data_IF_030644538865
#
_entry.id   IF_030644538865
#
_cell.length_a   1.000
_cell.length_b   1.000
_cell.length_c   1.000
_cell.angle_alpha   90.00
_cell.angle_beta   90.00
_cell.angle_gamma   90.00
#
_symmetry.space_group_name_H-M   'P 1'
#
loop_
_entity.id
_entity.type
_entity.pdbx_description
1 polymer ?
#
# COMPACT_ATOMS: atom_id res chain seq x y z
N UNK A 1 6.01 10.51 17.28
CA UNK A 1 6.46 9.85 16.25
C UNK A 1 5.43 11.14 15.07
N UNK A 2 5.84 11.76 14.64
CA UNK A 2 4.74 12.61 13.53
C UNK A 2 3.37 11.81 13.13
N UNK A 3 2.00 12.10 12.61
CA UNK A 3 1.29 11.54 12.25
C UNK A 3 1.54 10.84 10.72
N UNK A 4 2.20 11.67 10.25
CA UNK A 4 2.55 11.31 8.60
C UNK A 4 3.70 9.46 8.74
N UNK A 5 4.91 9.45 9.50
CA UNK A 5 4.89 8.29 9.69
C UNK A 5 4.40 7.38 10.62
N UNK A 6 3.20 7.54 11.39
CA UNK A 6 2.47 6.59 12.19
C UNK A 6 1.69 5.96 10.92
N UNK A 7 1.04 6.62 10.08
CA UNK A 7 0.77 6.41 8.44
C UNK A 7 1.50 5.42 7.48
N UNK A 8 2.36 5.69 7.51
CA UNK A 8 3.23 5.01 6.23
C UNK A 8 3.84 3.57 6.61
N UNK A 9 4.10 3.82 8.45
CA UNK A 9 4.45 2.30 9.47
C UNK A 9 3.16 1.41 9.16
N UNK A 10 1.86 2.16 9.23
CA UNK A 10 0.58 1.27 9.50
C UNK A 10 0.67 1.04 7.96
N UNK A 11 0.57 1.67 6.60
CA UNK A 11 0.93 1.13 5.50
C UNK A 11 2.05 -0.17 5.29
N UNK A 12 2.80 0.21 5.79
CA UNK A 12 4.22 -0.84 5.81
C UNK A 12 3.36 -2.45 6.33
N UNK A 13 3.36 -2.13 7.59
CA UNK A 13 2.64 -3.62 8.73
C UNK A 13 1.53 -4.36 7.69
N UNK A 14 0.60 -2.82 7.33
CA UNK A 14 -0.53 -3.73 6.58
C UNK A 14 0.19 -4.55 5.02
N UNK A 15 0.76 -3.35 4.15
CA UNK A 15 1.18 -4.53 2.86
C UNK A 15 2.01 -5.93 3.66
N UNK A 16 3.01 -5.88 4.57
CA UNK A 16 3.46 -7.00 5.04
C UNK A 16 2.58 -8.11 5.78
N UNK A 17 1.62 -7.78 5.92
CA UNK A 17 0.87 -8.90 6.56
C UNK A 17 0.22 -9.55 5.53
N UNK A 18 -0.48 -8.09 5.11
CA UNK A 18 -1.59 -9.17 3.42
C UNK A 18 -0.54 -9.94 2.57
N UNK A 19 0.54 -9.06 2.02
CA UNK A 19 1.75 -9.81 1.16
C UNK A 19 2.01 -10.98 1.45
N UNK A 20 2.60 -10.89 2.79
CA UNK A 20 2.95 -12.19 3.51
C UNK A 20 1.85 -13.45 3.67
N UNK A 21 0.76 -13.11 4.22
CA UNK A 21 -0.24 -14.18 4.34
C UNK A 21 -0.19 -14.34 2.44
N UNK A 22 -0.70 -13.78 1.71
CA UNK A 22 -0.50 -14.15 0.29
C UNK A 22 0.56 -15.25 -0.51
N UNK A 23 1.90 -14.80 -0.19
CA UNK A 23 2.62 -16.22 -0.08
C UNK A 23 2.68 -16.79 0.30
N UNK A 24 2.69 -16.95 1.90
CA UNK A 24 1.98 -18.37 2.75
C UNK A 24 1.09 -19.01 2.05
N UNK A 25 -0.20 -18.56 2.37
CA UNK A 25 -1.29 -19.38 1.68
C UNK A 25 -1.30 -19.86 -0.19
N UNK A 26 -0.24 -19.38 -0.50
CA UNK A 26 -0.22 -19.68 -2.24
C UNK A 26 0.80 -20.59 -2.71
N UNK A 27 0.29 -21.26 -3.82
CA UNK A 27 0.98 -22.43 -4.52
C UNK A 27 2.34 -21.79 -4.63
N UNK A 28 3.81 -22.19 -4.97
CA UNK A 28 5.19 -21.74 -5.52
C UNK A 28 4.57 -21.74 -7.01
N UNK A 29 5.38 -20.16 -6.91
CA UNK A 29 5.62 -19.61 -8.64
C UNK A 29 3.94 -19.56 -8.71
N UNK A 30 2.96 -19.04 -8.66
CA UNK A 30 1.83 -18.80 -8.67
C UNK A 30 1.74 -17.64 -8.07
N UNK A 31 0.24 -16.65 -9.44
CA UNK A 31 0.35 -15.36 -9.30
C UNK A 31 0.15 -14.99 -7.99
N UNK A 32 -0.56 -15.22 -7.48
CA UNK A 32 -0.93 -14.90 -6.29
C UNK A 32 0.45 -14.85 -5.15
N UNK A 33 1.29 -15.83 -5.23
CA UNK A 33 2.45 -15.94 -4.94
C UNK A 33 3.35 -14.55 -4.98
N UNK A 34 3.34 -14.46 -6.18
CA UNK A 34 4.35 -13.00 -7.19
C UNK A 34 3.51 -12.21 -6.52
N UNK A 35 2.35 -11.92 -6.62
CA UNK A 35 1.34 -10.64 -5.96
C UNK A 35 1.84 -10.74 -4.67
N UNK A 36 1.73 -11.34 -3.78
CA UNK A 36 1.81 -11.35 -2.33
C UNK A 36 3.40 -10.76 -2.27
N UNK A 37 4.38 -11.19 -2.67
CA UNK A 37 5.82 -10.87 -2.77
C UNK A 37 5.98 -9.29 -3.00
N UNK A 38 4.82 -8.88 -4.34
CA UNK A 38 5.27 -7.34 -4.83
C UNK A 38 4.85 -6.73 -3.56
N UNK A 39 3.49 -7.05 -3.05
CA UNK A 39 2.95 -6.09 -1.98
C UNK A 39 3.65 -6.47 -0.59
N UNK A 40 4.44 -7.32 -0.64
CA UNK A 40 5.30 -7.16 0.62
C UNK A 40 6.76 -6.35 0.86
N UNK A 41 6.92 -6.11 -0.31
CA UNK A 41 7.89 -5.12 -1.05
C UNK A 41 7.91 -3.89 -1.07
N UNK A 42 6.70 -3.56 -1.48
CA UNK A 42 6.08 -2.25 -1.31
C UNK A 42 5.99 -1.96 0.64
N UNK A 43 5.02 -3.18 1.48
CA UNK A 43 5.26 -2.51 2.19
C UNK A 43 6.65 -2.44 3.11
N UNK A 44 7.84 -3.22 2.60
CA UNK A 44 9.31 -2.38 3.11
C UNK A 44 9.70 -1.00 2.46
N UNK A 45 9.08 -0.60 1.31
CA UNK A 45 9.75 0.65 0.72
C UNK A 45 8.56 1.91 1.64
N UNK A 46 7.64 1.62 2.29
CA UNK A 46 6.82 2.46 2.96
C UNK A 46 7.46 2.53 4.40
N UNK A 47 7.65 1.46 4.83
CA UNK A 47 8.77 1.66 6.05
C UNK A 47 9.82 2.09 6.13
N UNK A 48 10.29 2.43 4.43
CA UNK A 48 12.17 3.24 4.63
C UNK A 48 11.23 4.39 4.26
N UNK A 49 10.21 4.77 3.79
CA UNK A 49 9.84 6.48 3.04
C UNK A 49 9.32 6.92 4.86
N UNK A 50 8.71 5.95 5.70
CA UNK A 50 8.47 6.39 6.97
C UNK A 50 10.32 6.39 8.11
N UNK A 51 10.56 5.94 7.60
CA UNK A 51 12.00 6.48 8.26
C UNK A 51 12.51 7.96 7.79
N UNK A 52 12.43 8.18 6.36
CA UNK A 52 12.95 9.90 6.14
C UNK A 52 11.85 10.27 5.04
N UNK A 53 10.94 10.68 5.40
CA UNK A 53 9.44 11.37 4.73
C UNK A 53 10.12 12.35 3.66
N UNK A 54 10.80 13.55 4.06
CA UNK A 54 11.64 14.57 3.13
C UNK A 54 12.25 13.72 1.69
N UNK A 55 12.87 12.79 2.09
CA UNK A 55 14.02 12.63 0.76
C UNK A 55 13.11 11.08 0.24
N UNK A 56 12.38 10.77 0.67
CA UNK A 56 11.64 9.30 0.39
C UNK A 56 10.21 9.51 -0.42
N UNK A 57 9.87 10.50 -0.10
CA UNK A 57 8.39 10.81 -0.82
C UNK A 57 7.70 10.88 -1.90
N UNK A 58 9.21 10.99 -3.05
CA UNK A 58 8.78 10.77 -4.20
C UNK A 58 8.23 9.33 -4.69
N UNK A 59 8.81 8.74 -4.01
CA UNK A 59 8.50 6.75 -4.17
C UNK A 59 7.12 6.76 -4.06
N UNK A 60 6.72 7.51 -3.27
CA UNK A 60 4.91 6.70 -2.82
C UNK A 60 4.32 7.20 -4.06
N UNK A 61 4.53 7.79 -5.09
CA UNK A 61 4.18 7.83 -6.78
C UNK A 61 3.88 6.36 -7.16
N UNK A 62 4.65 5.39 -7.07
CA UNK A 62 4.24 3.93 -7.23
C UNK A 62 3.41 3.08 -6.45
N UNK A 63 3.27 3.51 -5.27
CA UNK A 63 2.47 3.28 -4.26
C UNK A 63 0.97 3.73 -4.42
N UNK A 64 0.97 5.17 -5.07
CA UNK A 64 -0.73 5.61 -5.47
C UNK A 64 -0.79 4.44 -6.66
N UNK A 65 0.14 4.76 -8.15
CA UNK A 65 -0.33 4.18 -9.30
C UNK A 65 -0.63 2.73 -8.83
N UNK A 66 0.05 1.93 -8.19
CA UNK A 66 -0.43 0.70 -7.83
C UNK A 66 -1.36 0.16 -7.15
N UNK A 67 -1.87 0.90 -6.27
CA UNK A 67 -3.10 0.89 -5.27
C UNK A 67 -4.19 1.20 -6.37
N UNK A 68 -4.13 2.88 -6.71
CA UNK A 68 -5.25 2.59 -7.19
C UNK A 68 -5.52 1.98 -8.69
N UNK A 69 -4.47 1.64 -9.88
CA UNK A 69 -4.82 0.56 -10.46
C UNK A 69 -5.56 -0.59 -9.87
N UNK A 70 -5.04 -0.97 -9.02
CA UNK A 70 -5.78 -1.94 -8.38
C UNK A 70 -7.21 -2.13 -7.66
N UNK A 71 -7.23 -0.92 -7.62
CA UNK A 71 -8.68 -0.62 -6.94
C UNK A 71 -9.95 -0.01 -8.11
N UNK A 72 -9.16 -0.03 -8.98
CA UNK A 72 -9.70 0.25 -10.64
C UNK A 72 -10.27 -1.15 -10.55
N UNK A 73 -9.45 -1.93 -10.81
CA UNK A 73 -9.44 -3.40 -11.44
C UNK A 73 -10.78 -4.45 -10.36
N UNK A 74 -10.46 -4.44 -9.30
CA UNK A 74 -11.30 -5.18 -8.29
C UNK A 74 -12.34 -4.67 -7.93
N UNK A 75 -12.51 -3.27 -7.11
CA UNK A 75 -13.70 -2.82 -6.84
C UNK A 75 -15.08 -3.04 -7.85
N UNK A 76 -15.01 -2.92 -8.79
CA UNK A 76 -16.04 -3.49 -9.84
C UNK A 76 -16.86 -4.59 -9.42
N UNK A 77 -15.67 -5.53 -9.34
CA UNK A 77 -15.62 -7.25 -9.25
C UNK A 77 -16.26 -7.66 -7.73
N UNK A 78 -16.09 -6.69 -6.65
CA UNK A 78 -16.24 -6.83 -5.38
C UNK A 78 -17.80 -6.44 -5.28
N UNK A 79 -18.27 -5.12 -5.86
CA UNK A 79 -19.54 -4.63 -6.11
C UNK A 79 -20.57 -5.13 -6.48
N UNK A 80 -20.08 -6.39 -7.65
CA UNK A 80 -21.13 -7.09 -8.28
C UNK A 80 -20.83 -8.63 -7.53
N UNK A 81 -20.48 -8.38 -6.56
CA UNK A 81 -20.39 -9.65 -5.78
C UNK A 81 -19.43 -11.17 -6.32
N UNK A 82 -18.98 -10.19 -7.39
CA UNK A 82 -17.55 -12.30 -7.86
C UNK A 82 -16.63 -12.18 -7.44
N UNK A 83 -16.27 -11.13 -6.56
CA UNK A 83 -14.88 -11.37 -5.22
C UNK A 83 -15.80 -11.52 -3.83
N UNK A 84 -14.51 -12.23 -3.03
CA UNK A 84 -15.70 -12.43 -1.70
C UNK A 84 -15.58 -10.65 -0.86
N UNK A 85 -16.52 -10.75 -0.07
CA UNK A 85 -16.34 -9.56 0.76
C UNK A 85 -15.13 -8.43 1.41
N UNK A 86 -14.39 -9.96 2.12
CA UNK A 86 -13.05 -9.71 2.79
C UNK A 86 -12.04 -9.08 1.83
N UNK A 87 -12.05 -9.15 0.23
CA UNK A 87 -11.32 -8.29 -0.35
C UNK A 87 -11.77 -6.10 -0.28
N UNK A 88 -13.15 -6.41 -0.28
CA UNK A 88 -13.51 -5.27 -0.44
C UNK A 88 -13.12 -4.09 0.92
N UNK A 89 -12.52 -4.95 1.88
CA UNK A 89 -12.23 -4.49 3.10
C UNK A 89 -10.54 -4.17 2.75
N UNK A 90 -9.55 -4.88 2.12
CA UNK A 90 -8.62 -4.94 1.58
C UNK A 90 -8.22 -3.71 0.78
N UNK A 91 -9.34 -3.67 -0.13
CA UNK A 91 -9.50 -2.26 -1.04
C UNK A 91 -9.92 -1.00 -0.59
N UNK A 92 -10.50 -1.09 0.55
CA UNK A 92 -10.60 0.12 1.56
C UNK A 92 -9.51 0.33 2.13
N UNK A 93 -8.67 -0.05 2.77
CA UNK A 93 -7.33 -0.25 3.33
C UNK A 93 -6.66 0.56 2.14
N UNK A 94 -6.59 0.31 0.90
CA UNK A 94 -5.60 0.21 -0.11
C UNK A 94 -6.24 1.90 -0.27
N UNK A 95 -7.42 2.43 -0.34
CA UNK A 95 -7.65 3.28 -0.77
C UNK A 95 -7.59 4.65 0.03
N UNK A 96 -7.74 4.12 1.57
CA UNK A 96 -6.75 4.76 2.37
C UNK A 96 -5.70 5.69 2.31
N UNK A 97 -4.82 4.56 2.00
CA UNK A 97 -3.71 4.39 1.82
C UNK A 97 -2.87 5.48 0.81
N UNK A 98 -3.66 5.11 -0.46
CA UNK A 98 -3.70 5.87 -1.38
C UNK A 98 -4.02 7.47 -1.47
N UNK A 99 -4.83 7.80 -0.74
CA UNK A 99 -5.45 8.89 -0.49
C UNK A 99 -4.61 9.73 0.20
N UNK A 100 -3.73 8.89 1.42
CA UNK A 100 -2.99 9.51 2.22
C UNK A 100 -1.42 9.69 1.80
N UNK A 101 -0.96 9.17 0.44
CA UNK A 101 -0.01 9.00 0.04
C UNK A 101 0.30 10.16 -1.10
N UNK A 102 -0.79 10.14 -1.85
CA UNK A 102 -1.30 11.64 -2.14
C UNK A 102 -1.63 13.08 -1.30
N UNK A 103 -1.60 12.89 0.20
CA UNK A 103 -1.60 14.09 0.99
C UNK A 103 -0.12 14.44 1.15
N UNK A 104 0.19 13.21 1.66
CA UNK A 104 1.88 13.45 1.51
C UNK A 104 2.72 13.99 0.59
N UNK A 105 1.70 13.61 -0.80
CA UNK A 105 3.00 14.02 -1.88
C UNK A 105 2.41 15.35 -2.10
N UNK A 106 1.37 15.96 -2.11
CA UNK A 106 0.64 16.59 -2.65
C UNK A 106 1.07 18.37 -1.61
N UNK A 107 1.00 17.93 -0.19
CA UNK A 107 0.57 18.48 0.77
C UNK A 107 2.20 18.66 1.90
N UNK A 108 2.55 17.33 1.93
CA UNK A 108 4.06 17.35 2.27
C UNK A 108 4.80 18.51 2.49
N UNK A 109 4.87 19.53 3.46
CA UNK A 109 6.04 20.41 3.73
C UNK A 109 7.56 19.18 3.65
N UNK A 110 8.63 19.19 3.06
CA UNK A 110 9.85 19.10 3.00
C UNK A 110 10.20 19.38 4.46
N UNK A 111 10.49 19.11 5.61
CA UNK A 111 11.22 19.27 6.46
C UNK A 111 12.56 19.18 6.01
N UNK A 112 12.86 20.28 5.47
CA UNK A 112 14.38 20.51 5.17
C UNK A 112 15.10 21.05 6.35
N UNK A 113 15.52 20.24 6.49
CA UNK A 113 16.78 20.36 7.89
C UNK A 113 17.42 21.88 7.55
N UNK A 114 16.96 22.73 8.90
CA UNK A 114 17.54 23.73 9.37
C UNK A 114 18.85 23.67 9.97
#
# INVERSE_FOLDING_TARGET
>A
MNFWRAVLALAALYNLVIGGGNMAAAEPGSQMQITGLLVACFGIVYAICAYDIARFRPVLWAGVIGKAGVIAMLAPQVASGALPAATGWILTGDALFTLSFLLILLWGKGEGRA
#
